data_IF_743655327014
#
_entry.id   IF_743655327014
#
_cell.length_a   1.000
_cell.length_b   1.000
_cell.length_c   1.000
_cell.angle_alpha   90.00
_cell.angle_beta   90.00
_cell.angle_gamma   90.00
#
_symmetry.space_group_name_H-M   'P 1'
#
loop_
_entity.id
_entity.type
_entity.pdbx_description
1 polymer ?
#
# COMPACT_ATOMS: atom_id res chain seq x y z
N UNK A 1 13.27 3.15 -21.41
CA UNK A 1 14.59 2.82 -20.74
C UNK A 1 13.73 2.28 -19.92
N UNK A 2 14.62 1.25 -19.11
CA UNK A 2 13.72 0.60 -17.74
C UNK A 2 14.14 1.03 -16.53
N UNK A 3 12.88 2.05 -16.21
CA UNK A 3 12.88 2.79 -15.00
C UNK A 3 13.56 1.66 -13.70
N UNK A 4 14.13 1.84 -13.11
CA UNK A 4 14.69 1.42 -11.56
C UNK A 4 13.55 1.19 -10.90
N UNK A 5 13.43 -0.22 -10.81
CA UNK A 5 12.09 -0.54 -9.78
C UNK A 5 13.23 -0.74 -8.53
N UNK A 6 12.52 -0.84 -6.89
CA UNK A 6 13.41 -1.65 -5.55
C UNK A 6 12.43 -2.84 -5.61
N UNK A 7 11.38 -3.23 -6.59
CA UNK A 7 10.69 -4.66 -6.87
C UNK A 7 11.40 -5.11 -7.89
N UNK A 8 11.12 -6.64 -8.10
CA UNK A 8 11.39 -7.93 -9.12
C UNK A 8 12.21 -8.53 -8.68
N UNK A 9 12.29 -9.52 -9.67
CA UNK A 9 13.21 -11.01 -9.47
C UNK A 9 14.74 -10.71 -9.23
N UNK A 10 15.11 -11.30 -7.83
CA UNK A 10 16.51 -11.06 -7.50
C UNK A 10 16.91 -12.41 -7.50
N UNK A 11 18.34 -12.61 -8.46
CA UNK A 11 18.76 -13.60 -8.42
C UNK A 11 20.11 -13.77 -6.78
N UNK A 12 20.26 -14.95 -6.60
CA UNK A 12 21.43 -15.17 -5.83
C UNK A 12 21.98 -16.32 -6.01
N UNK A 13 23.39 -16.17 -5.88
CA UNK A 13 24.45 -17.38 -5.73
C UNK A 13 24.49 -18.06 -4.61
N UNK A 14 24.72 -18.85 -4.10
CA UNK A 14 24.75 -20.21 -3.06
C UNK A 14 25.58 -19.22 -1.98
N UNK A 15 24.87 -18.87 -0.48
CA UNK A 15 25.69 -18.24 0.11
C UNK A 15 26.14 -16.79 0.23
N UNK A 16 25.01 -16.41 -1.02
CA UNK A 16 25.45 -14.91 -1.71
C UNK A 16 24.30 -14.17 -0.50
N UNK A 17 24.52 -12.63 0.02
CA UNK A 17 23.75 -12.00 0.74
C UNK A 17 23.14 -10.71 0.08
N UNK A 18 22.49 -10.04 -0.19
CA UNK A 18 22.17 -8.97 -0.23
C UNK A 18 21.18 -8.06 0.28
N UNK A 19 21.33 -6.51 0.16
CA UNK A 19 21.00 -6.00 1.44
C UNK A 19 20.04 -4.84 0.31
N UNK A 20 19.26 -3.96 1.07
CA UNK A 20 18.27 -3.09 0.68
C UNK A 20 18.34 -1.69 1.61
N UNK A 21 17.92 -0.61 1.19
CA UNK A 21 17.36 0.41 1.99
C UNK A 21 16.28 0.95 1.60
N UNK A 22 15.35 0.40 2.08
CA UNK A 22 13.47 1.33 1.52
C UNK A 22 12.87 1.96 2.63
N UNK A 23 13.21 3.32 2.80
CA UNK A 23 12.51 4.30 3.19
C UNK A 23 12.74 4.33 4.66
N UNK A 24 13.80 4.15 5.20
CA UNK A 24 14.08 3.46 6.46
C UNK A 24 13.68 1.93 6.66
N UNK A 25 13.00 1.19 5.69
CA UNK A 25 13.41 -0.36 6.43
C UNK A 25 14.97 -0.54 5.85
N UNK A 26 15.44 -0.84 6.50
CA UNK A 26 16.00 -2.22 6.38
C UNK A 26 16.45 -3.77 6.45
N UNK A 27 16.35 -4.20 4.90
CA UNK A 27 16.59 -5.29 4.83
C UNK A 27 17.73 -6.50 4.29
N UNK A 28 17.90 -7.28 4.62
CA UNK A 28 19.02 -8.36 4.13
C UNK A 28 18.24 -9.83 4.14
N UNK A 29 19.21 -10.14 3.03
CA UNK A 29 18.64 -11.68 3.00
C UNK A 29 20.10 -12.47 1.80
N UNK A 30 19.62 -13.50 3.15
CA UNK A 30 20.81 -14.68 2.39
C UNK A 30 20.42 -15.84 1.79
N UNK A 31 20.95 -16.49 1.32
CA UNK A 31 20.61 -17.85 0.48
C UNK A 31 22.07 -18.57 0.98
N UNK A 32 21.04 -19.78 1.93
CA UNK A 32 22.19 -21.02 1.89
C UNK A 32 21.18 -22.42 1.28
N UNK A 33 22.00 -23.50 1.00
CA UNK A 33 21.91 -24.36 -0.09
C UNK A 33 20.14 -25.01 0.95
N UNK A 34 20.07 -24.89 1.83
CA UNK A 34 18.60 -25.47 2.59
C UNK A 34 17.39 -24.10 3.16
N UNK A 35 17.93 -23.03 3.25
CA UNK A 35 17.83 -21.96 3.95
C UNK A 35 17.57 -20.63 3.24
N UNK A 36 16.81 -19.62 3.69
CA UNK A 36 16.37 -18.30 3.11
C UNK A 36 16.49 -17.82 4.75
N UNK A 37 17.73 -17.10 4.87
CA UNK A 37 17.62 -15.84 5.93
C UNK A 37 17.03 -14.57 5.71
N UNK A 38 16.22 -13.93 6.17
CA UNK A 38 15.72 -12.74 6.18
C UNK A 38 15.85 -11.85 7.40
N UNK A 39 16.79 -11.00 7.18
CA UNK A 39 16.95 -10.15 8.83
C UNK A 39 16.33 -8.04 8.09
N UNK A 40 15.56 -8.33 8.79
CA UNK A 40 14.85 -6.61 8.91
C UNK A 40 14.48 -5.56 9.61
N UNK A 41 14.86 -4.27 9.76
CA UNK A 41 14.81 -3.78 11.11
C UNK A 41 14.76 -2.13 10.78
N UNK A 42 13.00 -2.07 11.39
CA UNK A 42 12.58 -0.81 11.32
C UNK A 42 12.89 0.51 12.24
N UNK A 43 13.17 1.64 12.46
CA UNK A 43 13.11 2.40 13.25
C UNK A 43 12.17 2.58 13.77
N UNK A 44 11.84 2.98 14.98
CA UNK A 44 10.82 3.24 16.11
C UNK A 44 10.07 4.54 15.32
N UNK A 45 10.44 5.72 15.31
CA UNK A 45 10.51 6.74 14.91
C UNK A 45 10.75 6.82 13.32
N UNK A 46 9.68 6.95 12.60
CA UNK A 46 9.86 6.94 10.86
C UNK A 46 9.64 7.91 10.16
N UNK A 47 10.62 8.14 9.65
CA UNK A 47 10.10 9.69 8.31
C UNK A 47 9.15 9.42 7.59
N UNK A 48 7.76 9.28 7.36
CA UNK A 48 6.98 9.15 6.45
C UNK A 48 6.96 9.88 4.97
N UNK A 49 8.15 10.48 4.86
CA UNK A 49 8.39 11.11 3.53
C UNK A 49 9.63 10.70 2.84
N UNK A 50 10.06 9.84 3.80
CA UNK A 50 11.49 8.81 3.21
C UNK A 50 10.77 8.37 2.46
N UNK A 51 10.98 8.47 0.66
CA UNK A 51 10.69 7.96 -0.60
C UNK A 51 12.59 6.85 -1.40
N UNK A 52 13.01 7.17 -0.60
CA UNK A 52 14.62 6.96 -1.76
C UNK A 52 14.53 5.20 -0.91
N UNK A 53 15.63 4.86 -1.93
CA UNK A 53 16.06 3.18 -1.62
C UNK A 53 16.62 3.09 -2.53
N UNK A 54 18.03 2.16 -2.66
CA UNK A 54 18.94 1.38 -3.29
C UNK A 54 19.19 0.31 -2.55
N UNK A 55 19.94 -0.87 -3.71
CA UNK A 55 20.31 -2.06 -3.26
C UNK A 55 21.86 -1.60 -2.46
N UNK A 56 22.11 -1.93 -1.12
CA UNK A 56 23.25 -1.79 -0.77
C UNK A 56 24.47 -2.59 -1.10
N UNK A 57 26.00 -1.86 -1.26
CA UNK A 57 26.96 -2.51 -1.25
C UNK A 57 27.41 -3.78 -0.32
N UNK A 58 28.22 -4.91 -0.47
CA UNK A 58 28.58 -5.98 0.63
C UNK A 58 29.37 -5.23 1.89
N UNK A 59 30.09 -4.10 1.35
CA UNK A 59 30.62 -3.39 2.50
C UNK A 59 29.76 -2.33 3.75
N UNK A 60 28.57 -2.13 3.07
CA UNK A 60 27.68 -1.38 3.60
C UNK A 60 26.42 -2.02 4.61
N UNK A 61 26.67 -3.32 4.01
CA UNK A 61 25.53 -4.34 4.53
C UNK A 61 25.64 -4.53 5.63
N UNK A 62 26.73 -4.94 6.41
CA UNK A 62 27.83 -4.71 8.01
C UNK A 62 26.97 -3.38 8.64
N UNK A 63 27.00 -2.33 8.13
CA UNK A 63 26.23 -1.37 8.80
C UNK A 63 24.74 -1.71 9.29
N UNK A 64 24.25 -2.57 8.86
CA UNK A 64 22.55 -2.82 9.23
C UNK A 64 22.43 -3.46 10.01
N UNK A 65 23.73 -4.38 11.35
CA UNK A 65 23.60 -4.77 12.32
C UNK A 65 22.76 -3.94 13.39
N UNK A 66 21.48 -3.85 13.45
CA UNK A 66 20.73 -2.78 14.31
C UNK A 66 20.64 -3.50 15.71
N UNK A 67 19.92 -3.03 16.64
CA UNK A 67 19.96 -3.29 18.06
C UNK A 67 18.14 -3.38 17.16
N UNK A 68 17.18 -4.61 17.92
CA UNK A 68 15.75 -5.29 17.15
C UNK A 68 15.70 -5.64 15.70
N UNK A 69 17.28 -5.96 15.36
CA UNK A 69 16.60 -6.82 14.03
C UNK A 69 15.74 -8.39 13.92
N UNK A 70 15.12 -7.95 13.65
CA UNK A 70 14.07 -9.51 13.18
C UNK A 70 14.87 -9.95 12.34
N UNK A 71 14.99 -11.49 12.64
CA UNK A 71 15.31 -12.45 11.93
C UNK A 71 14.52 -13.96 11.64
N UNK A 72 13.87 -14.06 10.58
CA UNK A 72 13.27 -15.00 10.53
C UNK A 72 14.09 -15.84 9.50
N UNK A 73 14.41 -17.25 9.25
CA UNK A 73 14.76 -18.83 8.75
C UNK A 73 14.03 -19.44 8.39
N UNK A 74 14.03 -19.80 7.02
CA UNK A 74 12.96 -20.61 6.38
C UNK A 74 13.76 -21.74 5.74
N UNK A 75 13.74 -22.99 6.15
CA UNK A 75 14.48 -24.28 5.74
C UNK A 75 13.42 -24.54 4.70
N UNK A 76 14.25 -25.17 3.63
CA UNK A 76 13.85 -25.87 2.42
C UNK A 76 14.70 -27.33 2.44
N UNK A 77 14.22 -28.53 2.25
CA UNK A 77 15.18 -29.57 1.10
C UNK A 77 16.31 -29.06 0.15
N UNK A 78 16.00 -28.14 -0.71
CA UNK A 78 17.03 -27.14 -1.31
C UNK A 78 16.77 -25.59 -2.00
N UNK A 79 17.31 -24.62 -1.85
CA UNK A 79 16.72 -23.39 -2.08
C UNK A 79 16.47 -23.02 -3.58
N UNK A 80 16.00 -22.26 -3.67
CA UNK A 80 15.98 -22.04 -5.48
C UNK A 80 16.98 -20.56 -5.51
N UNK A 81 17.46 -20.29 -6.59
CA UNK A 81 18.80 -19.07 -6.71
C UNK A 81 17.62 -18.09 -6.73
N UNK A 82 16.03 -17.54 -6.93
CA UNK A 82 15.48 -16.60 -7.23
C UNK A 82 14.35 -16.35 -5.89
N UNK A 83 14.67 -15.19 -5.56
CA UNK A 83 13.60 -14.75 -5.04
C UNK A 83 13.03 -13.31 -5.86
N UNK A 84 11.58 -13.22 -5.32
CA UNK A 84 10.65 -11.63 -5.64
C UNK A 84 10.59 -10.63 -4.62
N UNK A 85 10.98 -9.63 -4.67
CA UNK A 85 10.27 -8.75 -4.25
C UNK A 85 9.05 -8.08 -4.57
N UNK A 86 8.24 -7.90 -4.23
CA UNK A 86 6.86 -7.36 -4.17
C UNK A 86 6.07 -6.29 -3.89
N UNK A 87 5.81 -5.08 -4.13
CA UNK A 87 4.95 -4.33 -3.10
C UNK A 87 3.49 -4.84 -3.35
N UNK A 88 3.22 -4.51 -2.33
CA UNK A 88 1.50 -5.28 -1.96
C UNK A 88 1.11 -4.19 -0.67
N UNK A 89 -0.47 -4.34 -1.43
CA UNK A 89 -1.47 -3.06 -0.31
C UNK A 89 -1.11 -3.11 1.03
N UNK A 90 -1.31 -2.62 2.04
CA UNK A 90 -1.62 -2.82 3.42
C UNK A 90 -2.22 -3.97 3.86
N UNK A 91 -2.21 -4.79 5.58
CA UNK A 91 -3.16 -5.63 5.50
C UNK A 91 -4.07 -5.46 6.12
N UNK A 92 -4.48 -4.11 6.59
CA UNK A 92 -5.79 -3.34 7.11
C UNK A 92 -6.09 -2.01 6.36
N UNK A 93 -7.53 -1.37 6.43
CA UNK A 93 -7.61 -0.19 5.73
C UNK A 93 -7.37 0.61 6.01
N UNK A 94 -6.86 1.91 5.27
CA UNK A 94 -6.36 2.74 5.51
C UNK A 94 -7.34 4.34 5.70
N UNK A 95 -7.11 4.74 6.74
CA UNK A 95 -7.65 6.36 6.92
C UNK A 95 -7.03 7.31 6.41
N UNK A 96 -8.01 8.50 5.76
CA UNK A 96 -7.19 9.21 5.31
C UNK A 96 -7.46 10.44 5.70
N UNK A 97 -7.36 11.70 5.93
CA UNK A 97 -7.99 12.64 6.52
C UNK A 97 -7.32 13.85 5.80
N UNK A 98 -8.22 14.76 4.68
CA UNK A 98 -8.17 15.82 4.13
C UNK A 98 -7.45 16.88 5.21
N UNK A 99 -6.27 17.45 4.88
CA UNK A 99 -6.15 18.91 5.95
C UNK A 99 -6.98 19.25 5.68
N UNK A 100 -7.92 20.10 5.51
CA UNK A 100 -9.39 21.06 5.37
C UNK A 100 -10.68 20.33 4.98
N UNK A 101 -11.34 20.08 5.58
CA UNK A 101 -12.55 19.45 5.22
C UNK A 101 -13.26 19.63 4.18
N UNK A 102 -13.25 18.86 2.95
CA UNK A 102 -13.99 18.86 1.71
C UNK A 102 -15.27 18.96 1.59
N UNK A 103 -15.64 19.39 0.56
CA UNK A 103 -17.75 19.40 0.60
C UNK A 103 -17.61 19.26 -0.91
N UNK A 104 -18.42 18.17 -1.35
CA UNK A 104 -19.06 17.83 -2.49
C UNK A 104 -20.78 18.35 -1.68
N UNK A 105 -20.58 19.51 -3.13
CA UNK A 105 -22.04 20.30 -3.43
C UNK A 105 -22.85 19.46 -3.92
N UNK A 106 -24.39 19.61 -3.28
CA UNK A 106 -25.87 19.51 -4.01
C UNK A 106 -25.54 18.68 -5.13
N UNK A 107 -25.64 17.27 -5.76
CA UNK A 107 -26.54 17.25 -7.32
C UNK A 107 -24.63 17.19 -7.72
N UNK A 108 -23.27 16.95 -7.24
CA UNK A 108 -22.13 17.31 -7.81
C UNK A 108 -21.21 16.20 -7.45
N UNK A 109 -20.28 15.82 -8.35
CA UNK A 109 -19.58 14.62 -8.47
C UNK A 109 -18.20 15.53 -8.49
N UNK A 110 -16.66 15.12 -8.15
CA UNK A 110 -15.47 15.36 -7.86
C UNK A 110 -14.66 13.84 -7.72
N UNK A 111 -13.41 13.87 -7.71
CA UNK A 111 -12.31 12.58 -8.06
C UNK A 111 -11.38 13.19 -7.04
N UNK A 112 -11.08 12.47 -5.96
CA UNK A 112 -9.96 12.76 -5.38
C UNK A 112 -9.05 11.99 -5.63
N UNK A 113 -7.70 12.04 -5.79
CA UNK A 113 -6.30 10.63 -5.29
C UNK A 113 -5.92 10.84 -4.29
N UNK A 114 -6.06 9.96 -3.63
CA UNK A 114 -5.85 9.47 -2.24
C UNK A 114 -4.40 8.27 -2.43
N UNK A 115 -3.20 8.79 -1.45
CA UNK A 115 -2.21 7.77 -1.59
C UNK A 115 -2.37 7.08 -0.07
N UNK A 116 -1.80 5.56 0.03
CA UNK A 116 -1.81 4.89 1.00
C UNK A 116 -0.49 3.95 0.90
N UNK A 117 0.27 3.93 1.74
CA UNK A 117 1.66 3.29 2.06
C UNK A 117 1.63 1.65 1.02
N UNK A 118 2.79 1.28 1.20
CA UNK A 118 2.58 -0.22 0.64
C UNK A 118 3.64 -1.34 1.46
N UNK A 119 3.21 -2.30 1.53
CA UNK A 119 4.31 -3.19 2.23
C UNK A 119 5.04 -4.06 1.18
N UNK A 120 6.58 -4.99 1.63
CA UNK A 120 6.99 -5.50 1.02
C UNK A 120 6.59 -7.12 1.07
N UNK A 121 6.45 -7.95 -0.14
CA UNK A 121 6.44 -9.13 -0.29
C UNK A 121 7.96 -9.91 -0.48
N UNK A 122 8.28 -10.43 0.30
CA UNK A 122 9.24 -11.49 -0.53
C UNK A 122 8.76 -12.66 -0.57
N UNK A 123 9.09 -13.34 -1.74
CA UNK A 123 8.37 -14.25 -2.01
C UNK A 123 9.74 -15.20 -2.62
N UNK A 124 9.27 -16.60 -3.01
CA UNK A 124 10.31 -17.65 -3.78
C UNK A 124 9.60 -17.57 -4.97
N UNK A 125 10.58 -18.11 -5.60
CA UNK A 125 10.09 -18.63 -6.97
C UNK A 125 8.46 -19.49 -7.67
N UNK A 126 8.17 -20.21 -6.65
CA UNK A 126 7.33 -21.12 -6.85
C UNK A 126 6.30 -20.26 -5.28
N UNK A 127 5.94 -19.10 -5.27
CA UNK A 127 5.12 -17.97 -4.77
C UNK A 127 4.59 -18.51 -3.43
N UNK A 128 5.79 -18.82 -2.80
CA UNK A 128 5.98 -18.99 -1.25
C UNK A 128 6.29 -18.12 -0.77
N UNK A 129 5.35 -17.41 0.36
CA UNK A 129 5.82 -16.12 1.08
C UNK A 129 6.85 -16.61 2.39
N UNK A 130 7.75 -15.52 2.37
CA UNK A 130 8.92 -15.64 3.37
C UNK A 130 8.35 -14.60 4.28
N UNK A 131 8.38 -13.60 3.62
CA UNK A 131 8.13 -12.22 4.41
C UNK A 131 6.91 -11.31 4.17
N UNK A 132 6.07 -10.72 4.91
CA UNK A 132 5.27 -9.77 4.75
C UNK A 132 5.66 -8.50 5.87
N UNK A 133 5.58 -7.40 5.10
CA UNK A 133 6.16 -6.34 6.13
C UNK A 133 6.11 -4.88 5.54
N UNK A 134 5.51 -4.15 6.40
CA UNK A 134 4.87 -2.79 6.00
C UNK A 134 6.36 -2.41 5.92
N UNK A 135 6.74 -1.16 4.52
CA UNK A 135 7.82 -0.34 4.07
C UNK A 135 8.23 0.75 5.18
N UNK A 136 6.70 1.39 5.03
CA UNK A 136 6.55 2.72 6.26
C UNK A 136 5.15 2.27 6.68
N UNK A 137 5.36 1.71 8.29
CA UNK A 137 4.32 1.25 8.71
C UNK A 137 3.86 2.52 9.28
N UNK A 138 2.15 2.92 9.07
CA UNK A 138 1.84 4.07 9.03
C UNK A 138 1.37 3.62 10.81
N UNK A 139 0.65 4.92 11.68
CA UNK A 139 0.14 4.30 12.83
C UNK A 139 -0.91 3.64 12.74
N UNK A 140 -1.49 2.95 13.66
CA UNK A 140 -2.57 2.34 13.64
C UNK A 140 -4.14 3.67 14.57
N UNK A 141 -4.98 3.33 13.96
CA UNK A 141 -6.66 4.11 14.31
C UNK A 141 -7.33 3.43 14.47
N UNK A 142 -8.32 3.71 14.99
CA UNK A 142 -10.19 3.48 15.01
C UNK A 142 -10.59 4.52 14.33
N UNK A 143 -11.47 3.71 13.69
CA UNK A 143 -12.70 3.93 12.67
C UNK A 143 -14.11 3.67 12.50
N UNK A 144 -15.07 4.27 13.18
CA UNK A 144 -16.27 4.33 14.02
C UNK A 144 -16.75 5.08 14.51
N UNK A 145 -18.36 5.17 14.96
CA UNK A 145 -19.18 5.78 15.19
C UNK A 145 -18.50 6.35 16.92
N UNK A 146 -18.21 5.24 17.48
CA UNK A 146 -17.50 4.77 18.55
C UNK A 146 -16.29 4.06 18.98
N UNK A 147 -16.01 3.84 20.08
CA UNK A 147 -15.10 3.31 20.45
C UNK A 147 -15.29 1.43 20.86
N UNK A 148 -16.49 1.81 20.93
CA UNK A 148 -16.79 -0.17 20.80
C UNK A 148 -17.27 -0.50 18.85
N UNK A 149 -17.86 0.31 18.33
CA UNK A 149 -18.63 0.25 17.05
C UNK A 149 -17.71 0.80 15.90
N UNK A 150 -16.56 0.04 15.43
CA UNK A 150 -16.07 0.50 14.34
C UNK A 150 -14.65 -0.73 14.23
N UNK A 151 -13.42 -0.17 13.43
CA UNK A 151 -12.79 -1.34 12.72
C UNK A 151 -11.11 -0.64 13.37
N UNK A 152 -10.05 -1.52 13.65
CA UNK A 152 -9.01 -1.32 13.55
C UNK A 152 -8.20 -1.09 12.02
N UNK A 153 -7.79 -0.09 11.64
CA UNK A 153 -7.40 0.60 10.73
C UNK A 153 -5.67 1.39 10.59
N UNK A 154 -5.13 1.69 10.12
CA UNK A 154 -4.47 2.33 9.58
C UNK A 154 -4.82 3.73 9.34
N UNK A 155 -3.46 4.88 10.14
CA UNK A 155 -3.72 6.73 9.72
C UNK A 155 -2.65 6.54 9.42
N UNK A 156 -3.00 7.72 8.12
CA UNK A 156 -1.66 8.25 7.46
C UNK A 156 -2.25 10.08 7.24
N UNK A 157 -1.22 10.94 7.37
CA UNK A 157 -1.17 11.75 7.24
C UNK A 157 -1.14 12.05 5.90
N UNK A 158 -1.28 12.07 4.67
CA UNK A 158 -1.09 12.52 3.30
C UNK A 158 -2.32 12.79 3.10
N UNK A 159 -2.11 14.02 2.48
CA UNK A 159 -3.23 14.79 1.68
C UNK A 159 -3.99 14.31 0.59
N UNK A 160 -5.30 14.19 0.63
CA UNK A 160 -5.94 13.81 -0.64
C UNK A 160 -5.60 15.14 -1.53
N UNK A 161 -5.77 14.85 -2.44
CA UNK A 161 -6.00 15.79 -4.11
C UNK A 161 -6.55 15.98 -5.17
N UNK A 162 -7.66 16.71 -5.14
CA UNK A 162 -8.04 17.20 -6.53
C UNK A 162 -7.68 16.48 -7.24
N UNK A 163 -6.33 17.58 -7.75
CA UNK A 163 -5.22 16.94 -8.79
C UNK A 163 -4.08 16.22 -8.96
N UNK A 164 -4.46 15.10 -9.72
CA UNK A 164 -2.83 14.21 -9.76
C UNK A 164 -1.57 14.74 -9.70
N UNK A 165 -1.70 16.05 -10.06
CA UNK A 165 -0.09 16.62 -10.51
C UNK A 165 0.32 17.43 -9.33
N UNK A 166 0.09 16.93 -8.17
CA UNK A 166 0.08 17.79 -6.84
C UNK A 166 0.38 16.43 -5.44
N UNK A 167 0.60 15.08 -6.65
CA UNK A 167 1.15 14.25 -6.31
C UNK A 167 2.04 13.62 -6.65
N UNK A 168 3.22 13.77 -6.19
CA UNK A 168 4.40 13.57 -6.56
C UNK A 168 4.80 11.91 -6.54
N UNK A 169 5.09 11.34 -7.33
CA UNK A 169 5.40 9.45 -7.78
C UNK A 169 6.05 9.10 -6.51
N UNK A 170 5.86 8.32 -5.79
CA UNK A 170 6.37 7.82 -4.46
C UNK A 170 6.34 6.35 -4.30
N UNK A 171 7.59 5.52 -4.74
CA UNK A 171 7.78 4.05 -4.50
C UNK A 171 7.25 3.32 -3.49
N UNK A 172 6.72 3.88 -2.32
CA UNK A 172 6.69 2.83 -1.49
C UNK A 172 5.08 3.49 -0.97
N UNK A 173 3.81 4.13 -2.08
CA UNK A 173 2.63 4.57 -2.34
C UNK A 173 1.85 3.93 -3.17
N UNK A 174 0.79 3.89 -3.13
CA UNK A 174 -0.43 3.37 -4.01
C UNK A 174 -1.27 4.71 -4.21
N UNK A 175 -1.52 5.24 -5.50
CA UNK A 175 -2.33 6.09 -6.12
C UNK A 175 -3.78 5.17 -5.63
N UNK A 176 -5.08 5.60 -4.91
CA UNK A 176 -6.56 5.38 -5.30
C UNK A 176 -6.99 6.71 -6.04
N UNK A 177 -7.81 6.72 -7.04
CA UNK A 177 -8.99 7.50 -7.45
C UNK A 177 -10.17 7.12 -6.59
N UNK A 178 -10.84 8.15 -6.14
CA UNK A 178 -12.00 8.09 -5.39
C UNK A 178 -13.02 9.12 -6.44
N UNK A 179 -13.89 8.73 -6.99
CA UNK A 179 -14.49 9.23 -7.64
C UNK A 179 -16.10 9.13 -6.80
N UNK A 180 -16.52 10.24 -6.54
CA UNK A 180 -17.76 10.60 -5.32
C UNK A 180 -18.65 11.70 -6.18
N UNK A 181 -19.90 11.05 -5.56
CA UNK A 181 -21.19 11.56 -6.73
C UNK A 181 -22.21 11.80 -5.52
N UNK A 182 -22.51 12.82 -5.31
CA UNK A 182 -23.27 13.59 -4.17
C UNK A 182 -24.46 13.29 -4.91
N UNK A 183 -25.42 12.93 -4.90
CA UNK A 183 -27.02 12.51 -5.14
C UNK A 183 -28.30 13.74 -4.30
N UNK A 184 -27.48 13.89 -3.32
CA UNK A 184 -27.89 15.00 -2.44
C UNK A 184 -28.97 16.39 -2.42
N UNK A 185 -29.76 16.71 -1.85
CA UNK A 185 -29.76 18.05 -1.99
C UNK A 185 -28.79 18.53 -0.81
N UNK A 186 -28.62 18.44 -0.20
CA UNK A 186 -26.97 18.58 0.95
C UNK A 186 -25.76 18.65 0.60
N UNK A 187 -24.92 19.51 0.55
CA UNK A 187 -23.73 19.07 0.82
C UNK A 187 -22.70 18.33 1.71
N UNK A 188 -22.10 17.35 0.91
CA UNK A 188 -21.85 16.31 1.19
C UNK A 188 -20.41 16.70 2.15
N UNK A 189 -19.94 16.47 3.19
CA UNK A 189 -18.54 16.73 3.82
C UNK A 189 -17.71 15.30 3.88
N UNK A 190 -16.57 15.60 3.56
CA UNK A 190 -15.68 14.46 3.61
C UNK A 190 -14.56 14.84 4.23
N UNK A 191 -14.60 14.09 5.59
CA UNK A 191 -13.61 14.63 6.88
C UNK A 191 -12.94 13.70 6.98
N UNK A 192 -13.14 11.80 6.76
CA UNK A 192 -12.18 11.23 6.93
C UNK A 192 -12.62 10.20 6.29
N UNK A 193 -11.71 9.23 4.95
CA UNK A 193 -12.31 8.12 4.17
C UNK A 193 -11.47 7.10 4.47
N UNK A 194 -11.76 5.96 5.06
CA UNK A 194 -11.39 4.53 4.88
C UNK A 194 -11.21 3.71 3.89
N UNK A 195 -10.68 3.64 3.14
CA UNK A 195 -9.89 3.29 1.92
C UNK A 195 -9.59 1.13 2.32
N UNK A 196 -10.47 1.08 1.49
CA UNK A 196 -10.23 -1.28 2.11
C UNK A 196 -9.22 -1.58 1.09
N UNK A 197 -7.94 -0.88 1.38
CA UNK A 197 -6.49 -1.16 0.81
C UNK A 197 -6.26 -2.61 0.16
N UNK A 198 -7.43 -3.29 1.31
CA UNK A 198 -7.12 -5.17 1.31
C UNK A 198 -7.70 -5.92 0.27
N UNK A 199 -8.84 -4.88 -0.12
CA UNK A 199 -9.74 -5.55 -1.33
C UNK A 199 -9.01 -4.85 -2.72
N UNK A 200 -8.32 -4.19 -3.01
CA UNK A 200 -7.56 -3.77 -4.14
C UNK A 200 -6.45 -4.45 -4.04
N UNK A 201 -6.46 -5.01 -5.80
CA UNK A 201 -5.34 -5.11 -6.25
C UNK A 201 -4.50 -4.15 -6.97
N UNK A 202 -3.59 -4.26 -6.86
CA UNK A 202 -1.93 -3.50 -6.90
C UNK A 202 -1.75 -3.45 -7.73
N UNK A 203 -1.53 -2.32 -9.09
CA UNK A 203 -0.87 -2.12 -10.56
C UNK A 203 0.34 -0.86 -10.20
N UNK A 204 1.15 -1.27 -11.22
CA UNK A 204 2.48 0.40 -11.81
C UNK A 204 1.65 0.33 -13.15
N UNK A 205 2.17 1.53 -13.12
CA UNK A 205 1.73 2.34 -14.66
C UNK A 205 3.45 3.05 -15.28
N UNK A 206 3.18 2.98 -16.41
CA UNK A 206 4.60 3.37 -17.14
C UNK A 206 5.08 4.53 -16.63
N UNK A 207 4.77 5.17 -16.07
CA UNK A 207 5.45 6.22 -15.37
C UNK A 207 5.97 5.48 -13.63
N UNK A 208 5.66 4.61 -13.54
CA UNK A 208 6.14 4.10 -12.69
C UNK A 208 5.91 4.09 -11.18
N UNK A 209 4.14 5.07 -11.33
CA UNK A 209 3.86 5.23 -10.10
C UNK A 209 2.44 3.77 -9.73
N UNK A 210 2.92 3.61 -8.65
CA UNK A 210 1.58 2.59 -8.26
C UNK A 210 0.63 2.65 -8.02
N UNK A 211 -0.91 1.98 -8.27
CA UNK A 211 -1.78 2.49 -8.80
C UNK A 211 -3.05 1.11 -8.27
N UNK A 212 -4.07 1.98 -7.83
CA UNK A 212 -4.96 0.66 -7.18
C UNK A 212 -6.06 1.16 -8.50
N UNK A 213 -6.94 0.16 -8.47
CA UNK A 213 -8.55 0.58 -9.46
C UNK A 213 -9.42 1.75 -8.75
N UNK A 214 -10.35 2.42 -9.16
CA UNK A 214 -10.99 3.39 -9.04
C UNK A 214 -12.03 3.12 -8.03
N UNK A 215 -12.45 3.70 -7.18
CA UNK A 215 -13.39 3.45 -5.98
C UNK A 215 -14.50 4.30 -6.58
N UNK A 216 -15.48 3.67 -6.52
CA UNK A 216 -17.00 4.57 -7.24
C UNK A 216 -17.92 4.44 -5.75
N UNK A 217 -18.27 5.77 -5.50
CA UNK A 217 -18.75 6.09 -4.22
C UNK A 217 -20.10 7.23 -4.94
N UNK A 218 -20.97 6.40 -4.67
CA UNK A 218 -22.37 7.31 -4.71
C UNK A 218 -22.87 7.73 -3.40
N UNK A 219 -23.34 8.74 -3.37
CA UNK A 219 -24.28 8.97 -1.89
C UNK A 219 -25.67 9.44 -2.84
N UNK A 220 -26.55 8.36 -2.35
CA UNK A 220 -27.49 8.61 -2.52
C UNK A 220 -29.01 9.62 -1.91
N UNK A 221 -30.05 9.78 -2.65
CA UNK A 221 -31.58 11.09 -2.09
C UNK A 221 -31.92 10.12 -0.59
N UNK A 222 -31.33 10.90 0.64
CA UNK A 222 -32.55 10.26 1.79
C UNK A 222 -31.46 8.91 2.07
N UNK A 223 -30.17 8.47 1.48
CA UNK A 223 -29.78 7.02 2.22
C UNK A 223 -28.48 8.13 3.39
N UNK A 224 -27.98 7.59 4.32
CA UNK A 224 -27.01 7.49 5.40
C UNK A 224 -25.92 6.90 5.02
N UNK A 225 -25.88 5.98 3.81
CA UNK A 225 -25.09 5.18 3.66
C UNK A 225 -24.70 5.32 2.22
N UNK A 226 -23.49 5.95 1.51
CA UNK A 226 -22.75 5.59 0.72
C UNK A 226 -23.07 4.05 0.20
N UNK A 227 -23.39 4.38 -1.35
CA UNK A 227 -22.96 3.28 -2.13
C UNK A 227 -21.62 3.32 -2.70
N UNK A 228 -20.47 1.88 -2.21
CA UNK A 228 -18.97 1.60 -2.72
C UNK A 228 -18.61 0.48 -3.69
N UNK A 229 -18.23 1.03 -4.91
CA UNK A 229 -18.03 -0.24 -5.59
C UNK A 229 -16.80 -0.16 -5.62
N UNK A 230 -15.59 -0.93 -6.51
CA UNK A 230 -14.17 -0.92 -6.85
C UNK A 230 -14.34 -0.84 -8.54
N UNK A 231 -14.01 0.09 -9.08
CA UNK A 231 -14.49 0.27 -10.84
C UNK A 231 -13.84 -0.95 -11.76
N UNK A 232 -14.07 -1.58 -12.67
CA UNK A 232 -13.74 -2.23 -13.45
C UNK A 232 -12.43 -1.23 -14.31
N UNK A 233 -12.69 -0.05 -14.45
CA UNK A 233 -12.18 0.71 -15.23
C UNK A 233 -10.89 1.32 -14.23
N UNK A 234 -9.64 2.20 -14.99
CA UNK A 234 -8.70 2.49 -13.94
C UNK A 234 -9.00 4.27 -14.69
N UNK A 235 -8.67 4.61 -13.95
CA UNK A 235 -8.42 6.22 -13.82
C UNK A 235 -8.06 6.55 -15.47
N UNK A 236 -8.45 7.67 -16.10
CA UNK A 236 -7.85 8.03 -17.42
C UNK A 236 -6.06 7.96 -17.18
N UNK A 237 -5.38 9.02 -16.01
CA UNK A 237 -4.48 9.17 -16.09
C UNK A 237 -3.40 7.93 -15.44
N UNK A 238 -4.17 7.12 -15.36
CA UNK A 238 -3.10 5.85 -15.12
C UNK A 238 -3.15 5.10 -16.58
N UNK A 239 -2.08 5.45 -17.21
CA UNK A 239 -1.90 5.03 -18.36
C UNK A 239 -0.87 3.34 -18.26
N UNK A 240 -1.73 2.43 -19.43
CA UNK A 240 -0.74 1.52 -19.30
C UNK A 240 -0.58 0.40 -18.27
N UNK A 241 -1.12 0.62 -17.20
CA UNK A 241 -0.84 -0.25 -15.69
C UNK A 241 -0.71 -2.08 -16.57
N UNK A 242 0.07 -2.57 -15.15
CA UNK A 242 0.21 -3.75 -15.11
C UNK A 242 0.28 -4.36 -13.63
N UNK A 243 -0.53 -5.37 -13.48
CA UNK A 243 -0.98 -6.27 -12.40
C UNK A 243 0.49 -6.37 -11.57
N UNK A 244 0.71 -5.74 -10.36
CA UNK A 244 1.87 -6.39 -9.50
C UNK A 244 1.31 -7.29 -8.65
N UNK A 245 0.39 -7.19 -8.21
CA UNK A 245 0.15 -7.92 -6.89
C UNK A 245 -1.72 -7.68 -6.81
N UNK A 246 -2.18 -9.10 -6.28
CA UNK A 246 -3.62 -9.41 -6.43
C UNK A 246 -4.10 -8.47 -4.90
N UNK A 247 -5.69 -8.50 -4.62
CA UNK A 247 -5.90 -7.91 -3.56
C UNK A 247 -5.82 -8.84 -2.49
N UNK A 248 -5.49 -8.48 -0.71
CA UNK A 248 -5.49 -9.61 0.21
C UNK A 248 -6.17 -10.19 0.38
N UNK A 249 -7.50 -10.09 0.12
CA UNK A 249 -8.75 -10.60 0.16
C UNK A 249 -9.77 -10.54 -0.84
N UNK A 250 -10.39 -11.78 -1.05
CA UNK A 250 -11.46 -11.68 -2.16
C UNK A 250 -12.78 -11.71 -1.14
N UNK A 251 -13.59 -11.04 -2.10
CA UNK A 251 -14.88 -10.73 -2.12
C UNK A 251 -15.91 -10.99 -1.07
N UNK A 252 -15.16 -11.66 0.16
CA UNK A 252 -15.90 -12.22 1.29
C UNK A 252 -16.38 -10.65 2.49
N UNK A 253 -17.77 -9.95 2.11
CA UNK A 253 -18.49 -9.01 2.88
C UNK A 253 -17.80 -7.79 2.67
N UNK A 254 -17.47 -7.16 1.05
CA UNK A 254 -18.01 -5.90 0.92
C UNK A 254 -18.59 -5.15 1.36
N UNK A 255 -20.20 -5.60 1.85
CA UNK A 255 -21.07 -4.57 1.93
C UNK A 255 -21.09 -3.76 3.32
N UNK A 256 -20.20 -4.68 4.40
CA UNK A 256 -19.98 -3.88 5.86
C UNK A 256 -19.16 -2.84 5.91
N UNK A 257 -17.80 -3.19 4.93
CA UNK A 257 -16.66 -2.50 5.23
C UNK A 257 -16.71 -0.92 4.85
N UNK A 258 -18.09 -0.79 3.69
CA UNK A 258 -18.45 0.70 3.29
C UNK A 258 -19.33 1.25 3.56
N UNK A 259 -19.92 0.38 5.04
CA UNK A 259 -21.52 1.18 5.17
C UNK A 259 -20.89 2.82 6.16
N UNK A 260 -19.69 2.52 6.76
CA UNK A 260 -18.45 3.50 7.26
C UNK A 260 -17.53 4.25 6.28
N UNK A 261 -17.60 4.44 4.70
CA UNK A 261 -16.99 4.96 4.30
C UNK A 261 -16.71 6.06 4.35
N UNK A 262 -17.51 7.36 5.07
CA UNK A 262 -16.94 8.36 5.59
C UNK A 262 -17.55 8.46 6.93
N UNK A 263 -16.67 9.14 7.90
CA UNK A 263 -17.21 9.17 8.99
C UNK A 263 -17.40 11.01 9.62
#
# INVERSE_FOLDING_TARGET
MTQQTWWGEIDFDLNESKAWYLGGLSLHIQRAAQEWQISHHRPRIQQENDHSWRQLADNESSLLATPNTVVQRHTFNKTTARIRLKPQLADLSVVIQPITALFVAPHQQTTLFVSTPVWLNVMTENDCLLLDTAIIRPSDTWFGSNTIQGELCYATKVLARLDLEQLPIRPFRAVTPIHIINHQAKSLPIERINIPVTLLSLYVAEDGRLWTPTLEVEQPNNSRTPKVTISKYFHARANNVTLLNKARHEDENITHLFEHFFS
#
